data_IF_504543443377
#
_entry.id   IF_504543443377
#
_cell.length_a   1.000
_cell.length_b   1.000
_cell.length_c   1.000
_cell.angle_alpha   90.00
_cell.angle_beta   90.00
_cell.angle_gamma   90.00
#
_symmetry.space_group_name_H-M   'P 1'
#
loop_
_entity.id
_entity.type
_entity.pdbx_description
1 polymer ?
#
# COMPACT_ATOMS: atom_id res chain seq x y z
N UNK A 1 43.20 -20.10 10.87
CA UNK A 1 42.69 -18.65 10.17
C UNK A 1 42.27 -18.95 8.68
N UNK A 2 42.86 -20.29 7.85
CA UNK A 2 41.84 -20.49 6.27
C UNK A 2 40.46 -20.20 6.45
N UNK A 3 39.85 -21.75 7.34
CA UNK A 3 38.60 -21.78 7.48
C UNK A 3 37.57 -20.42 8.05
N UNK A 4 38.51 -19.91 8.93
CA UNK A 4 37.37 -18.56 9.59
C UNK A 4 37.51 -17.24 8.43
N UNK A 5 38.07 -17.42 7.43
CA UNK A 5 38.02 -16.23 6.16
C UNK A 5 37.08 -16.87 4.97
N UNK A 6 37.09 -18.23 4.74
CA UNK A 6 36.00 -18.94 4.05
C UNK A 6 34.63 -18.94 4.38
N UNK A 7 34.74 -19.10 5.94
CA UNK A 7 33.30 -19.10 6.81
C UNK A 7 32.79 -17.70 7.01
N UNK A 8 33.84 -16.78 7.12
CA UNK A 8 33.25 -15.15 6.52
C UNK A 8 32.70 -14.46 5.58
N UNK A 9 33.72 -15.19 4.13
CA UNK A 9 32.78 -14.71 2.93
C UNK A 9 32.01 -15.72 2.49
N UNK A 10 31.67 -16.73 3.12
CA UNK A 10 30.11 -17.67 2.63
C UNK A 10 28.95 -16.71 3.44
N UNK A 11 29.12 -16.48 4.97
CA UNK A 11 28.45 -15.37 5.81
C UNK A 11 27.97 -14.53 4.47
N UNK A 12 28.97 -13.86 3.75
CA UNK A 12 28.52 -12.39 2.96
C UNK A 12 28.10 -12.58 1.44
N UNK A 13 28.47 -13.99 0.97
CA UNK A 13 28.23 -14.36 -0.48
C UNK A 13 27.03 -15.17 0.02
N UNK A 14 26.38 -15.88 0.68
CA UNK A 14 25.16 -16.72 0.92
C UNK A 14 23.73 -15.27 0.41
N UNK A 15 23.49 -14.59 1.55
CA UNK A 15 22.62 -13.76 1.14
C UNK A 15 22.10 -12.84 -0.05
N UNK A 16 23.64 -12.48 -0.40
CA UNK A 16 23.70 -11.74 -1.54
C UNK A 16 23.21 -12.24 -3.30
N UNK A 17 23.55 -13.70 -3.19
CA UNK A 17 24.22 -14.36 -4.25
C UNK A 17 23.43 -15.82 -4.05
N UNK A 18 23.52 -16.75 -2.79
CA UNK A 18 23.39 -17.46 -3.14
C UNK A 18 21.61 -17.96 -3.22
N UNK A 19 21.39 -17.25 -1.93
CA UNK A 19 19.94 -17.36 -1.79
C UNK A 19 19.30 -16.47 -2.67
N UNK A 20 19.11 -15.57 -3.44
CA UNK A 20 18.84 -14.76 -4.85
C UNK A 20 18.89 -16.07 -5.97
N UNK A 21 19.60 -16.51 -6.13
CA UNK A 21 19.85 -17.57 -7.19
C UNK A 21 19.16 -18.82 -7.41
N UNK A 22 19.32 -19.66 -6.06
CA UNK A 22 18.65 -20.97 -5.40
C UNK A 22 16.88 -20.04 -5.76
N UNK A 23 16.59 -19.05 -5.10
CA UNK A 23 15.44 -19.12 -5.15
C UNK A 23 14.55 -18.49 -6.57
N UNK A 24 15.50 -18.02 -7.09
CA UNK A 24 15.41 -17.77 -8.83
C UNK A 24 15.31 -19.12 -9.83
N UNK A 25 16.16 -20.27 -9.01
CA UNK A 25 15.87 -21.22 -9.91
C UNK A 25 14.88 -22.19 -9.71
N UNK A 26 14.19 -21.91 -8.06
CA UNK A 26 13.01 -22.67 -7.75
C UNK A 26 12.04 -22.11 -8.18
N UNK A 27 12.04 -20.71 -8.49
CA UNK A 27 10.94 -20.11 -9.08
C UNK A 27 10.52 -20.49 -10.89
N UNK A 28 11.82 -21.17 -11.07
CA UNK A 28 12.05 -21.57 -12.64
C UNK A 28 11.42 -22.94 -12.56
N UNK A 29 11.43 -23.85 -12.01
CA UNK A 29 11.05 -25.09 -11.84
C UNK A 29 9.39 -25.01 -11.45
N UNK A 30 8.95 -24.47 -10.42
CA UNK A 30 7.94 -23.66 -9.47
C UNK A 30 7.03 -22.71 -9.69
N UNK A 31 6.55 -22.40 -10.81
CA UNK A 31 5.93 -21.31 -11.16
C UNK A 31 4.74 -21.29 -10.64
N UNK A 32 4.47 -20.33 -9.10
CA UNK A 32 3.74 -20.22 -8.65
C UNK A 32 2.85 -19.43 -9.74
N UNK A 33 1.12 -20.37 -10.61
CA UNK A 33 0.66 -19.38 -11.37
C UNK A 33 -0.35 -18.82 -10.40
N UNK A 34 -0.26 -17.55 -10.30
CA UNK A 34 -1.48 -16.95 -10.17
C UNK A 34 -2.72 -16.94 -10.29
N UNK A 35 -3.61 -17.34 -9.71
CA UNK A 35 -5.15 -17.87 -10.10
C UNK A 35 -5.79 -16.79 -10.34
N UNK A 36 -5.76 -16.25 -11.62
CA UNK A 36 -6.53 -14.80 -11.63
C UNK A 36 -7.93 -15.18 -11.99
N UNK A 37 -8.56 -14.87 -10.98
CA UNK A 37 -10.26 -14.96 -10.72
C UNK A 37 -10.82 -14.05 -11.74
N UNK A 38 -11.61 -14.45 -12.41
CA UNK A 38 -12.45 -13.79 -13.78
C UNK A 38 -13.18 -13.07 -12.97
N UNK A 39 -13.59 -12.98 -11.62
CA UNK A 39 -14.75 -12.36 -11.23
C UNK A 39 -13.70 -11.01 -10.99
N UNK A 40 -14.24 -9.86 -11.00
CA UNK A 40 -13.52 -8.17 -10.56
C UNK A 40 -14.47 -7.97 -9.14
N UNK A 41 -14.21 -8.30 -7.87
CA UNK A 41 -14.77 -8.12 -6.86
C UNK A 41 -14.53 -6.50 -6.35
N UNK A 42 -15.42 -5.94 -5.53
CA UNK A 42 -16.15 -4.55 -4.87
C UNK A 42 -14.51 -4.48 -4.04
N UNK A 43 -13.70 -3.28 -4.41
CA UNK A 43 -13.02 -2.82 -3.69
C UNK A 43 -12.72 -1.81 -3.13
N UNK A 44 -12.76 -1.45 -1.62
CA UNK A 44 -12.94 -0.08 -0.74
C UNK A 44 -11.36 0.05 -0.74
N UNK A 45 -10.59 1.57 -0.79
CA UNK A 45 -9.32 1.98 -0.35
C UNK A 45 -9.36 2.41 0.78
N UNK A 46 -9.27 2.77 1.70
CA UNK A 46 -9.05 2.96 3.43
C UNK A 46 -7.90 3.90 3.00
N UNK A 47 -7.96 5.44 3.25
CA UNK A 47 -6.56 6.06 3.50
C UNK A 47 -6.55 6.95 5.12
N UNK A 48 -6.24 6.51 5.73
CA UNK A 48 -5.80 6.94 6.69
C UNK A 48 -4.96 8.19 6.75
N UNK A 49 -5.52 9.24 6.81
CA UNK A 49 -4.70 11.08 7.08
C UNK A 49 -4.69 11.31 8.50
N UNK A 50 -3.75 11.41 8.83
CA UNK A 50 -3.45 12.76 9.64
C UNK A 50 -2.38 13.86 9.25
N UNK A 51 -2.94 15.06 8.91
CA UNK A 51 -1.82 16.22 8.61
C UNK A 51 -0.72 16.11 7.23
N UNK A 52 -1.71 15.59 6.33
CA UNK A 52 -0.93 15.41 4.75
C UNK A 52 -1.52 15.83 3.30
N UNK A 53 -1.76 17.26 4.02
CA UNK A 53 -2.25 18.28 3.09
C UNK A 53 -1.40 17.99 1.68
N UNK A 54 -0.18 18.30 1.67
CA UNK A 54 0.94 18.20 1.02
C UNK A 54 0.77 17.16 -0.05
N UNK A 55 0.38 15.97 0.04
CA UNK A 55 0.77 14.73 -0.50
C UNK A 55 -0.86 14.11 -0.62
N UNK A 56 -2.02 14.56 0.17
CA UNK A 56 -3.42 13.81 -0.37
C UNK A 56 -3.93 13.98 -1.87
N UNK A 57 -3.79 15.06 -2.02
CA UNK A 57 -4.31 15.38 -3.21
C UNK A 57 -3.60 14.24 -4.70
N UNK A 58 -2.57 14.12 -4.43
CA UNK A 58 -1.66 13.50 -5.40
C UNK A 58 -1.97 11.90 -5.02
N UNK A 59 -2.64 11.32 -3.80
CA UNK A 59 -2.23 10.24 -3.39
C UNK A 59 -4.05 9.65 -3.92
N UNK A 60 -4.94 10.67 -3.85
CA UNK A 60 -6.24 10.63 -4.00
C UNK A 60 -6.55 10.42 -5.51
N UNK A 61 -5.93 11.07 -6.16
CA UNK A 61 -5.95 10.99 -7.94
C UNK A 61 -4.86 9.74 -8.76
N UNK A 62 -4.28 9.54 -7.57
CA UNK A 62 -3.21 7.93 -7.76
C UNK A 62 -4.45 6.99 -8.11
N UNK A 63 -5.16 6.98 -7.14
CA UNK A 63 -6.26 5.82 -6.99
C UNK A 63 -7.21 6.23 -7.75
N UNK A 64 -7.74 7.25 -8.05
CA UNK A 64 -8.65 7.65 -8.90
C UNK A 64 -8.27 6.74 -10.71
N UNK A 65 -6.90 7.27 -10.91
CA UNK A 65 -6.54 6.59 -11.76
C UNK A 65 -5.53 5.25 -12.17
N UNK A 66 -6.63 4.25 -11.34
CA UNK A 66 -6.45 2.88 -11.29
C UNK A 66 -7.09 2.18 -12.51
N UNK A 67 -7.06 1.59 -13.21
CA UNK A 67 -7.10 0.62 -14.01
C UNK A 67 -8.31 -0.97 -13.65
N UNK A 68 -9.06 -0.35 -12.90
CA UNK A 68 -9.94 -0.81 -12.02
C UNK A 68 -11.72 -0.26 -12.55
N UNK A 69 -12.59 -1.08 -12.66
CA UNK A 69 -14.16 -0.78 -12.69
C UNK A 69 -14.48 0.73 -11.68
N UNK A 70 -14.85 1.77 -11.96
CA UNK A 70 -15.41 2.95 -11.57
C UNK A 70 -16.57 2.23 -10.63
N UNK A 71 -17.66 1.70 -11.12
CA UNK A 71 -18.85 1.11 -10.12
C UNK A 71 -18.08 0.20 -9.40
N UNK A 72 -17.17 -0.48 -9.21
CA UNK A 72 -16.50 -1.35 -8.14
C UNK A 72 -14.98 -0.77 -7.29
N UNK A 73 -15.09 0.60 -7.23
CA UNK A 73 -14.40 1.04 -6.74
C UNK A 73 -14.82 2.39 -5.73
N UNK A 74 -14.14 2.21 -4.50
CA UNK A 74 -14.45 3.71 -3.66
C UNK A 74 -13.26 3.63 -3.20
N UNK A 75 -12.98 5.07 -3.01
CA UNK A 75 -12.24 5.57 -1.81
C UNK A 75 -12.36 6.40 -0.92
N UNK A 76 -11.93 6.00 0.34
CA UNK A 76 -12.65 6.55 1.74
C UNK A 76 -11.27 7.17 2.41
N UNK A 77 -11.00 8.29 2.65
CA UNK A 77 -9.96 9.34 3.11
C UNK A 77 -10.71 9.25 4.53
N UNK A 78 -9.88 8.75 6.09
CA UNK A 78 -9.97 8.33 6.86
C UNK A 78 -9.44 10.13 7.53
N UNK A 79 -9.71 10.70 7.80
CA UNK A 79 -8.46 11.94 8.89
C UNK A 79 -9.13 12.08 10.10
N UNK A 80 -7.95 11.71 10.97
CA UNK A 80 -8.13 11.89 12.48
C UNK A 80 -7.39 12.37 13.03
N UNK A 81 -8.37 13.66 12.95
CA UNK A 81 -8.01 15.25 12.89
C UNK A 81 -7.41 15.96 12.51
N UNK A 82 -7.16 15.94 11.57
CA UNK A 82 -6.44 16.68 10.63
C UNK A 82 -6.59 18.47 10.70
N UNK A 83 -5.41 19.47 11.03
CA UNK A 83 -5.74 20.69 11.04
C UNK A 83 -4.67 21.45 10.23
N UNK A 84 -4.34 21.07 8.73
CA UNK A 84 -3.62 21.70 7.71
C UNK A 84 -4.15 21.96 6.63
N UNK A 85 -5.22 21.76 6.87
CA UNK A 85 -6.27 22.23 5.59
C UNK A 85 -6.25 20.59 4.42
N UNK A 86 -5.76 19.07 5.04
CA UNK A 86 -6.37 17.75 4.54
C UNK A 86 -7.52 17.44 4.02
N UNK A 87 -8.26 17.86 5.37
CA UNK A 87 -10.02 17.78 4.80
C UNK A 87 -10.55 18.13 3.77
N UNK A 88 -9.81 19.42 3.84
CA UNK A 88 -10.72 20.62 2.46
C UNK A 88 -10.28 20.07 1.31
N UNK A 89 -8.87 19.61 1.11
CA UNK A 89 -8.44 19.36 -0.12
C UNK A 89 -8.97 17.93 -0.39
N UNK A 90 -9.49 16.91 0.29
CA UNK A 90 -10.32 15.77 0.04
C UNK A 90 -11.73 16.30 -0.49
N UNK A 91 -12.33 17.16 0.37
CA UNK A 91 -13.57 17.67 0.10
C UNK A 91 -13.37 18.20 -1.10
N UNK A 92 -12.42 18.38 -1.65
CA UNK A 92 -12.45 19.83 -2.72
C UNK A 92 -12.99 18.62 -4.44
N UNK A 93 -12.23 17.44 -4.37
CA UNK A 93 -12.74 16.15 -5.00
C UNK A 93 -14.36 15.97 -5.73
N UNK A 94 -14.51 16.33 -6.86
CA UNK A 94 -15.96 16.01 -7.39
C UNK A 94 -16.46 14.32 -7.62
N UNK A 95 -15.15 13.84 -7.70
CA UNK A 95 -15.76 12.50 -8.12
C UNK A 95 -16.44 11.64 -7.16
N UNK A 96 -17.41 11.13 -7.14
CA UNK A 96 -18.31 10.37 -6.22
C UNK A 96 -17.83 9.08 -5.86
N UNK A 97 -16.96 8.47 -6.03
CA UNK A 97 -16.10 7.35 -5.57
C UNK A 97 -15.41 8.01 -3.87
N UNK A 98 -14.93 9.10 -4.09
CA UNK A 98 -14.41 9.77 -2.70
C UNK A 98 -14.99 10.21 -1.93
N UNK A 99 -15.06 9.78 -0.53
CA UNK A 99 -15.52 10.11 0.62
C UNK A 99 -14.62 10.42 1.43
N UNK A 100 -14.66 11.52 2.25
CA UNK A 100 -14.26 12.00 3.50
C UNK A 100 -14.82 11.40 4.62
N UNK A 101 -14.41 10.60 6.16
CA UNK A 101 -14.90 10.33 7.13
C UNK A 101 -13.79 11.32 7.89
N UNK A 102 -14.55 11.95 8.95
CA UNK A 102 -13.93 12.80 9.52
C UNK A 102 -14.21 12.17 11.07
N UNK A 103 -12.83 11.77 12.17
CA UNK A 103 -12.85 11.40 13.28
C UNK A 103 -12.24 12.93 14.19
N UNK A 104 -13.41 12.94 15.41
CA UNK A 104 -12.71 13.43 16.57
C UNK A 104 -12.17 12.76 17.32
N UNK A 105 -11.09 13.53 17.69
CA UNK A 105 -9.59 12.87 18.45
C UNK A 105 -8.86 11.91 17.93
N UNK A 106 -7.49 12.08 18.24
CA UNK A 106 -6.72 11.41 17.57
C UNK A 106 -6.41 10.16 18.08
N UNK A 107 -6.93 8.90 17.54
CA UNK A 107 -7.06 8.15 17.95
C UNK A 107 -5.76 7.36 17.53
N UNK A 108 -5.43 7.29 16.38
CA UNK A 108 -4.05 6.74 15.83
C UNK A 108 -4.82 5.88 14.57
N UNK A 109 -3.70 5.12 13.71
CA UNK A 109 -4.06 4.58 12.49
C UNK A 109 -4.74 3.61 12.80
N UNK A 110 -5.22 2.60 13.81
CA UNK A 110 -5.43 1.34 13.78
C UNK A 110 -6.90 1.76 14.18
N UNK A 111 -7.13 2.94 15.13
CA UNK A 111 -8.50 3.46 15.17
C UNK A 111 -9.48 3.84 14.04
N UNK A 112 -8.52 4.42 13.08
CA UNK A 112 -9.21 5.45 12.24
C UNK A 112 -9.02 3.95 10.81
N UNK A 113 -8.70 2.77 10.96
CA UNK A 113 -8.81 1.77 9.99
C UNK A 113 -10.66 0.50 10.59
N UNK A 114 -10.36 1.13 11.94
CA UNK A 114 -11.57 -0.12 12.21
C UNK A 114 -13.03 0.57 12.56
N UNK A 115 -12.95 1.62 12.26
CA UNK A 115 -14.26 2.73 11.58
C UNK A 115 -15.17 2.20 10.51
#
# INVERSE_FOLDING_TARGET
MELLLWSCIFLIVYPYAIYPLVMRLIGLVRPKRVKRSARIPTVSILIPAYNEADCIAATVQNKLDQYYPADRMQIIVISDGSTDGTDEIVKSFADPRVTLLRREGREGKAAALND
#
